data_IF_090133419769
#
_entry.id   IF_090133419769
#
_cell.length_a   1.000
_cell.length_b   1.000
_cell.length_c   1.000
_cell.angle_alpha   90.00
_cell.angle_beta   90.00
_cell.angle_gamma   90.00
#
_symmetry.space_group_name_H-M   'P 1'
#
loop_
_entity.id
_entity.type
_entity.pdbx_description
1 polymer ?
#
# COMPACT_ATOMS: atom_id res chain seq x y z
N UNK A 1 -3.94 16.04 17.72
CA UNK A 1 -2.65 15.92 16.68
C UNK A 1 -2.63 15.61 15.31
N UNK A 2 -2.64 16.16 14.33
CA UNK A 2 -2.93 15.61 13.10
C UNK A 2 -1.79 14.68 12.40
N UNK A 3 -2.04 13.34 11.92
CA UNK A 3 -1.26 12.28 11.90
C UNK A 3 -0.43 13.12 10.68
N UNK A 4 0.64 12.53 10.39
CA UNK A 4 1.50 13.30 9.61
C UNK A 4 1.56 12.55 8.49
N UNK A 5 1.40 12.90 7.27
CA UNK A 5 1.05 11.89 5.83
C UNK A 5 2.68 11.06 5.49
N UNK A 6 2.68 9.72 5.59
CA UNK A 6 4.06 9.10 5.53
C UNK A 6 4.86 9.49 4.57
N UNK A 7 5.40 9.88 4.02
CA UNK A 7 6.60 10.71 2.75
C UNK A 7 6.20 9.00 1.80
N UNK A 8 6.23 9.43 0.88
CA UNK A 8 6.29 8.30 -0.57
C UNK A 8 7.50 7.47 -0.43
N UNK A 9 8.79 7.80 0.24
CA UNK A 9 10.02 6.97 0.41
C UNK A 9 9.50 5.89 1.09
N UNK A 10 9.03 6.78 2.12
CA UNK A 10 8.70 5.68 3.80
C UNK A 10 7.29 4.74 3.09
N UNK A 11 6.82 4.85 2.56
CA UNK A 11 5.53 4.24 2.02
C UNK A 11 6.03 3.27 0.83
N UNK A 12 6.85 3.32 -0.30
CA UNK A 12 7.64 2.39 -1.19
C UNK A 12 8.42 1.36 -0.22
N UNK A 13 9.28 1.71 0.89
CA UNK A 13 10.13 1.12 1.53
C UNK A 13 9.16 0.01 2.57
N UNK A 14 7.53 0.25 2.71
CA UNK A 14 6.86 -0.45 3.72
C UNK A 14 6.42 -1.47 2.72
N UNK A 15 6.07 -1.08 1.47
CA UNK A 15 6.13 -2.07 0.05
C UNK A 15 6.30 -3.22 0.06
N UNK A 16 7.72 -2.74 -0.36
CA UNK A 16 9.02 -3.77 -0.23
C UNK A 16 9.20 -4.48 0.65
N UNK A 17 8.97 -4.36 1.98
CA UNK A 17 9.20 -4.92 3.35
C UNK A 17 8.21 -5.85 2.64
N UNK A 18 7.03 -5.45 2.80
CA UNK A 18 5.59 -6.53 2.80
C UNK A 18 5.69 -7.93 1.67
N UNK A 19 6.18 -7.08 0.31
CA UNK A 19 5.89 -8.17 -0.69
C UNK A 19 7.43 -9.23 0.04
N UNK A 20 8.33 -8.84 0.52
CA UNK A 20 9.79 -9.30 1.04
C UNK A 20 9.19 -10.50 2.48
N UNK A 21 8.41 -9.81 3.22
CA UNK A 21 8.02 -10.90 4.07
C UNK A 21 6.25 -11.93 3.29
N UNK A 22 6.54 -11.38 2.76
CA UNK A 22 5.15 -12.75 1.62
C UNK A 22 6.33 -13.34 0.91
N UNK A 23 7.14 -13.03 0.36
CA UNK A 23 8.06 -13.86 -0.79
C UNK A 23 7.59 -13.49 -2.08
N UNK A 24 7.00 -12.32 -2.24
CA UNK A 24 6.88 -12.13 -2.99
C UNK A 24 7.35 -10.86 -4.18
N UNK A 25 8.75 -10.32 -3.56
CA UNK A 25 9.45 -9.39 -3.83
C UNK A 25 10.41 -9.83 -4.82
N UNK A 26 10.39 -8.56 -6.01
CA UNK A 26 11.22 -8.99 -7.10
C UNK A 26 11.90 -7.76 -7.95
N UNK A 27 12.35 -7.72 -8.38
CA UNK A 27 13.11 -6.12 -8.76
C UNK A 27 12.54 -5.87 -10.27
N UNK A 28 11.58 -7.14 -10.78
CA UNK A 28 10.55 -6.47 -11.89
C UNK A 28 9.52 -5.33 -11.55
N UNK A 29 9.58 -6.09 -9.99
CA UNK A 29 8.28 -4.67 -9.63
C UNK A 29 8.19 -3.77 -9.51
N UNK A 30 9.51 -3.23 -8.88
CA UNK A 30 9.87 -1.65 -9.15
C UNK A 30 8.71 -0.65 -9.20
N UNK A 31 9.32 -1.08 -10.31
CA UNK A 31 7.94 0.25 -11.19
C UNK A 31 6.49 0.57 -10.52
N UNK A 32 5.81 -0.65 -10.66
CA UNK A 32 5.01 -0.71 -9.88
C UNK A 32 4.66 -0.37 -8.49
N UNK A 33 5.89 -0.45 -8.26
CA UNK A 33 5.87 -0.18 -6.47
C UNK A 33 6.02 1.05 -6.50
N UNK A 34 6.65 1.68 -7.58
CA UNK A 34 6.65 3.46 -7.40
C UNK A 34 5.12 3.75 -7.76
N UNK A 35 4.91 3.21 -8.54
CA UNK A 35 3.43 3.75 -8.95
C UNK A 35 2.36 4.01 -7.96
N UNK A 36 2.31 2.59 -7.61
CA UNK A 36 1.61 2.39 -5.75
C UNK A 36 2.12 3.16 -4.65
N UNK A 37 3.22 3.56 -4.62
CA UNK A 37 3.51 3.98 -3.38
C UNK A 37 2.90 5.51 -4.12
N UNK A 38 3.35 6.36 -5.11
CA UNK A 38 3.01 7.53 -5.42
C UNK A 38 1.25 7.97 -4.97
N UNK A 39 0.16 6.88 -5.71
CA UNK A 39 -1.00 6.58 -5.58
C UNK A 39 -1.26 6.65 -4.21
N UNK A 40 -0.79 5.90 -3.28
CA UNK A 40 -1.00 5.92 -2.05
C UNK A 40 -0.58 7.09 -1.11
N UNK A 41 0.39 7.85 -1.71
CA UNK A 41 0.62 9.22 -1.47
C UNK A 41 -0.56 10.44 -1.52
N UNK A 42 -0.79 10.47 -2.47
CA UNK A 42 -1.76 11.05 -3.02
C UNK A 42 -3.38 11.06 -2.47
N UNK A 43 -3.40 9.53 -2.42
CA UNK A 43 -5.02 9.27 -1.32
C UNK A 43 -4.43 9.46 -0.19
N UNK A 44 -3.70 9.29 0.82
CA UNK A 44 -2.81 10.30 1.91
C UNK A 44 -3.37 11.76 2.31
N UNK A 45 -2.60 12.56 1.22
CA UNK A 45 -2.98 13.93 1.11
C UNK A 45 -4.43 14.28 0.95
N UNK A 46 -5.28 13.78 -0.47
CA UNK A 46 -6.49 14.01 -0.58
C UNK A 46 -7.56 13.39 0.54
N UNK A 47 -7.30 12.68 1.03
CA UNK A 47 -8.12 12.12 2.59
C UNK A 47 -8.12 12.71 3.07
N UNK A 48 -6.94 13.55 3.66
CA UNK A 48 -7.00 14.59 4.40
C UNK A 48 -7.07 15.89 4.32
N UNK A 49 -7.22 16.36 2.94
CA UNK A 49 -7.69 17.84 2.40
C UNK A 49 -9.24 17.51 2.95
N UNK A 50 -9.92 16.48 2.37
CA UNK A 50 -11.36 16.45 2.14
C UNK A 50 -11.98 16.00 3.79
N UNK A 51 -10.64 15.41 4.60
CA UNK A 51 -11.30 15.90 6.16
C UNK A 51 -10.98 17.68 6.42
N UNK A 52 -10.35 18.36 6.25
CA UNK A 52 -9.90 19.69 6.53
C UNK A 52 -11.13 20.35 5.79
N UNK A 53 -11.86 19.63 4.22
CA UNK A 53 -12.75 20.38 4.06
C UNK A 53 -14.31 20.10 4.40
N UNK A 54 -14.27 19.02 5.73
CA UNK A 54 -15.08 18.52 6.50
C UNK A 54 -16.36 17.78 5.71
N UNK A 55 -15.50 17.00 4.60
CA UNK A 55 -16.14 15.79 3.99
C UNK A 55 -17.38 16.32 3.14
N UNK A 56 -17.43 17.66 2.40
CA UNK A 56 -18.33 17.73 1.70
C UNK A 56 -18.29 17.58 0.49
N UNK A 57 -19.32 16.45 0.33
CA UNK A 57 -19.52 15.86 -0.93
C UNK A 57 -20.19 16.35 -2.31
N UNK A 58 -20.75 17.75 -2.24
CA UNK A 58 -21.20 18.65 -3.63
C UNK A 58 -20.65 19.83 -3.12
N UNK A 59 -20.30 20.20 -4.35
CA UNK A 59 -19.92 21.70 -4.78
C UNK A 59 -20.97 22.53 -5.50
N UNK A 60 -21.86 23.46 -4.78
CA UNK A 60 -22.81 24.45 -5.38
C UNK A 60 -22.52 24.89 -6.48
N UNK A 61 -22.89 24.76 -7.74
CA UNK A 61 -22.94 25.78 -8.40
C UNK A 61 -24.20 26.59 -9.43
N UNK A 62 -23.84 27.30 -9.95
CA UNK A 62 -24.89 28.51 -10.48
C UNK A 62 -25.85 28.20 -11.51
N UNK A 63 -25.97 26.54 -11.94
CA UNK A 63 -26.73 26.04 -12.45
C UNK A 63 -27.25 24.64 -12.78
N UNK A 64 -26.70 24.12 -11.80
CA UNK A 64 -27.42 22.85 -11.54
C UNK A 64 -26.84 22.42 -10.09
N UNK A 65 -27.97 21.96 -9.55
CA UNK A 65 -28.13 21.16 -8.15
C UNK A 65 -26.88 20.11 -7.45
N UNK A 66 -25.83 20.94 -7.19
CA UNK A 66 -24.40 20.49 -6.90
C UNK A 66 -23.34 19.55 -7.54
N UNK A 67 -22.65 19.72 -8.03
CA UNK A 67 -21.51 18.98 -8.75
C UNK A 67 -20.96 18.27 -7.60
N UNK A 68 -20.49 16.68 -7.64
CA UNK A 68 -19.49 16.19 -7.12
C UNK A 68 -18.48 16.53 -6.64
N UNK A 69 -17.74 16.66 -5.34
CA UNK A 69 -16.77 17.14 -4.87
C UNK A 69 -15.60 16.34 -5.76
N UNK A 70 -14.76 16.98 -6.54
CA UNK A 70 -13.84 17.00 -7.26
C UNK A 70 -12.49 15.84 -6.66
N UNK A 71 -12.94 15.98 -5.01
CA UNK A 71 -11.67 15.09 -3.94
C UNK A 71 -11.87 14.31 -3.67
N UNK A 72 -13.56 14.08 -3.59
CA UNK A 72 -14.57 12.78 -3.60
C UNK A 72 -14.27 12.03 -4.70
N UNK A 73 -14.43 12.34 -5.76
CA UNK A 73 -14.39 11.62 -7.22
C UNK A 73 -12.74 11.29 -7.25
N UNK A 74 -11.95 12.09 -7.16
CA UNK A 74 -9.92 11.66 -6.73
C UNK A 74 -10.42 10.44 -5.81
N UNK A 75 -10.50 10.38 -4.62
CA UNK A 75 -10.70 9.56 -3.69
C UNK A 75 -11.25 7.72 -4.23
N UNK A 76 -12.23 7.99 -4.79
CA UNK A 76 -12.87 6.95 -5.05
C UNK A 76 -12.16 6.26 -6.31
N UNK A 77 -11.49 6.79 -7.18
CA UNK A 77 -10.66 6.53 -8.23
C UNK A 77 -9.12 5.77 -7.99
N UNK A 78 -8.68 6.15 -6.91
CA UNK A 78 -7.59 6.15 -6.07
C UNK A 78 -7.73 4.96 -5.49
N UNK A 79 -9.11 4.88 -4.81
CA UNK A 79 -9.18 3.43 -3.94
C UNK A 79 -9.20 2.47 -4.43
N UNK A 80 -9.82 2.56 -6.18
CA UNK A 80 -10.04 1.28 -7.14
C UNK A 80 -8.81 0.95 -7.66
N UNK A 81 -8.17 1.57 -8.11
CA UNK A 81 -6.63 2.09 -8.42
C UNK A 81 -5.42 1.08 -7.59
N UNK A 82 -5.52 1.71 -6.25
CA UNK A 82 -4.60 1.01 -4.89
C UNK A 82 -5.24 -0.42 -4.91
N UNK A 83 -6.34 -0.54 -4.53
CA UNK A 83 -7.06 -2.22 -4.78
C UNK A 83 -6.26 -2.98 -5.93
N UNK A 84 -6.57 -2.49 -7.43
CA UNK A 84 -6.08 -3.28 -8.55
C UNK A 84 -4.49 -3.04 -8.66
N UNK A 85 -3.39 -2.15 -7.66
CA UNK A 85 -2.41 -2.42 -7.69
C UNK A 85 -1.86 -3.23 -6.94
N UNK A 86 -2.51 -3.29 -5.52
CA UNK A 86 -2.49 -4.13 -4.66
C UNK A 86 -2.07 -5.23 -4.52
N UNK A 87 -3.27 -6.14 -6.05
CA UNK A 87 -3.39 -7.25 -6.08
C UNK A 87 -2.56 -7.50 -7.53
N UNK A 88 -1.90 -6.62 -7.89
CA UNK A 88 -0.88 -6.71 -9.01
C UNK A 88 0.65 -7.26 -8.19
N UNK A 89 1.22 -6.43 -7.01
CA UNK A 89 1.92 -6.94 -6.06
C UNK A 89 1.65 -7.57 -4.88
N UNK A 90 0.53 -8.84 -5.17
CA UNK A 90 0.38 -9.83 -4.43
C UNK A 90 0.39 -9.37 -3.06
N UNK A 91 -0.13 -8.54 -2.50
CA UNK A 91 -0.14 -7.74 -0.91
C UNK A 91 -1.26 -8.48 -0.29
N UNK A 92 -2.06 -9.17 -1.09
CA UNK A 92 -3.42 -9.77 -0.17
C UNK A 92 -3.50 -11.22 -0.69
N UNK A 93 -4.23 -11.59 0.03
CA UNK A 93 -4.66 -13.02 0.68
C UNK A 93 -5.05 -13.88 -0.80
N UNK A 94 -5.90 -12.95 -1.70
CA UNK A 94 -6.52 -13.08 -2.88
C UNK A 94 -5.87 -14.10 -3.90
N UNK A 95 -4.49 -13.20 -4.11
CA UNK A 95 -3.42 -13.13 -4.89
C UNK A 95 -2.36 -13.95 -4.33
N UNK A 96 -2.30 -14.05 -3.13
CA UNK A 96 -1.31 -14.97 -2.61
C UNK A 96 -1.46 -16.43 -2.79
N UNK A 97 -0.43 -16.65 -3.66
CA UNK A 97 -0.55 -18.29 -4.52
C UNK A 97 1.00 -18.97 -2.98
N UNK A 98 -0.22 -19.93 -2.45
CA UNK A 98 0.51 -20.87 -1.43
C UNK A 98 2.12 -21.65 -1.79
N UNK A 99 2.16 -21.51 -3.45
CA UNK A 99 3.58 -22.00 -3.86
C UNK A 99 4.54 -21.06 -4.32
N UNK A 100 4.30 -19.77 -3.40
CA UNK A 100 5.33 -18.98 -3.52
C UNK A 100 6.34 -19.39 -2.39
N UNK A 101 7.51 -19.56 -2.85
CA UNK A 101 8.87 -20.32 -1.93
C UNK A 101 8.95 -18.89 -0.67
N UNK A 102 8.33 -20.25 0.50
CA UNK A 102 8.81 -19.17 1.50
C UNK A 102 9.83 -19.08 2.18
N UNK A 103 10.49 -17.85 1.83
CA UNK A 103 11.99 -17.24 2.49
C UNK A 103 12.42 -18.49 3.31
N UNK A 104 13.56 -19.12 3.02
CA UNK A 104 13.46 -20.26 4.10
C UNK A 104 14.08 -19.43 5.42
N UNK A 105 13.46 -19.62 6.52
CA UNK A 105 13.93 -19.41 7.69
C UNK A 105 15.53 -19.78 7.66
N UNK A 106 16.45 -18.52 7.58
CA UNK A 106 17.54 -19.17 8.38
C UNK A 106 17.49 -19.39 10.03
N UNK A 107 17.85 -20.65 9.99
CA UNK A 107 18.12 -21.38 11.89
C UNK A 107 18.56 -19.85 12.59
N UNK A 108 17.79 -19.88 13.62
CA UNK A 108 18.48 -19.27 15.05
C UNK A 108 19.25 -19.82 15.61
N UNK A 109 20.66 -18.54 15.29
CA UNK A 109 21.81 -18.72 16.08
C UNK A 109 21.75 -20.13 17.29
N UNK A 110 20.68 -20.08 18.34
CA UNK A 110 20.49 -21.05 19.46
C UNK A 110 20.11 -22.44 18.56
N UNK A 111 19.42 -22.17 17.67
CA UNK A 111 19.35 -23.56 16.89
C UNK A 111 20.06 -23.99 16.34
N UNK A 112 20.84 -23.53 15.37
CA UNK A 112 22.28 -23.78 15.11
C UNK A 112 23.38 -24.98 15.90
N UNK A 113 23.18 -23.92 16.92
CA UNK A 113 24.36 -24.05 18.57
C UNK A 113 23.63 -25.33 18.69
N UNK A 114 22.49 -25.79 18.95
CA UNK A 114 22.02 -27.25 19.13
C UNK A 114 22.10 -28.35 18.69
N UNK A 115 22.45 -28.13 17.02
CA UNK A 115 22.58 -28.61 16.22
C UNK A 115 24.33 -29.47 16.22
N UNK A 116 24.93 -28.45 16.71
CA UNK A 116 26.59 -28.90 16.79
C UNK A 116 26.75 -29.53 18.10
N UNK A 117 25.97 -29.59 19.27
CA UNK A 117 26.05 -30.16 20.56
C UNK A 117 25.40 -31.83 20.31
N UNK A 118 24.59 -32.20 19.34
CA UNK A 118 24.24 -33.49 19.24
C UNK A 118 25.06 -34.41 18.19
N UNK A 119 26.05 -33.68 17.63
CA UNK A 119 26.94 -35.09 17.12
C UNK A 119 28.81 -34.49 18.36
#
# INVERSE_FOLDING_TARGET
>A
MARNIPTRETIKRRTIDYMKALGTYKTQYNQVIEVYADMMYQYNFLSRQFEEEGYEVSVETEKSGGKKSPILAGLESLRKDIGTYSDRLMLNAKTYNAEIEQPKKEKSAFAALLEKQKM
#
